data_IF_549227412239
#
_entry.id   IF_549227412239
#
_cell.length_a   1.000
_cell.length_b   1.000
_cell.length_c   1.000
_cell.angle_alpha   90.00
_cell.angle_beta   90.00
_cell.angle_gamma   90.00
#
_symmetry.space_group_name_H-M   'P 1'
#
loop_
_entity.id
_entity.type
_entity.pdbx_description
1 polymer ?
#
# COMPACT_ATOMS: atom_id res chain seq x y z
N UNK A 1 -24.12 -5.81 3.23
CA UNK A 1 -24.35 -5.07 3.74
C UNK A 1 -25.34 -3.63 2.96
N UNK A 2 -26.75 -3.65 3.56
CA UNK A 2 -27.65 -2.47 3.16
C UNK A 2 -27.39 -1.56 2.29
N UNK A 3 -27.13 -1.44 0.91
CA UNK A 3 -26.61 0.18 0.07
C UNK A 3 -26.35 1.01 0.96
N UNK A 4 -28.17 1.84 1.81
CA UNK A 4 -28.20 3.01 2.29
C UNK A 4 -27.03 3.11 3.90
N UNK A 5 -26.81 2.16 4.71
CA UNK A 5 -25.88 2.16 5.59
C UNK A 5 -24.43 2.02 5.16
N UNK A 6 -24.07 1.71 4.23
CA UNK A 6 -22.73 1.67 3.42
C UNK A 6 -22.70 3.31 3.41
N UNK A 7 -23.42 4.05 2.59
CA UNK A 7 -23.23 5.59 1.72
C UNK A 7 -23.39 6.07 3.39
N UNK A 8 -24.14 5.82 4.28
CA UNK A 8 -24.16 7.12 5.23
C UNK A 8 -23.00 6.80 6.14
N UNK A 9 -22.40 5.93 6.41
CA UNK A 9 -21.06 5.26 6.80
C UNK A 9 -19.97 5.67 6.24
N UNK A 10 -19.69 5.69 4.80
CA UNK A 10 -18.68 6.54 4.39
C UNK A 10 -18.45 8.17 4.18
N UNK A 11 -20.65 8.48 4.42
CA UNK A 11 -20.45 9.90 4.52
C UNK A 11 -20.11 10.60 5.89
N UNK A 12 -20.17 9.86 6.81
CA UNK A 12 -19.75 10.19 8.17
C UNK A 12 -18.57 10.22 8.52
N UNK A 13 -18.11 9.05 7.94
CA UNK A 13 -16.09 9.26 7.65
C UNK A 13 -15.51 10.41 7.18
N UNK A 14 -16.01 10.68 5.87
CA UNK A 14 -15.59 11.55 4.97
C UNK A 14 -16.39 13.58 5.63
N UNK A 15 -16.87 13.11 6.64
CA UNK A 15 -17.31 14.66 7.30
C UNK A 15 -16.67 14.59 8.60
N UNK A 16 -16.21 13.85 9.12
CA UNK A 16 -15.41 13.62 10.25
C UNK A 16 -13.75 14.21 9.65
N UNK A 17 -13.98 13.44 8.95
CA UNK A 17 -12.05 13.95 8.66
C UNK A 17 -11.72 15.56 7.96
N UNK A 18 -12.86 15.87 7.07
CA UNK A 18 -13.33 17.32 6.34
C UNK A 18 -13.49 18.21 7.80
N UNK A 19 -13.83 17.85 8.96
CA UNK A 19 -14.31 18.62 10.37
C UNK A 19 -12.99 18.66 11.10
N UNK A 20 -12.10 17.48 11.06
CA UNK A 20 -10.48 17.71 11.45
C UNK A 20 -9.67 18.76 10.42
N UNK A 21 -9.61 18.75 9.32
CA UNK A 21 -9.08 19.83 8.59
C UNK A 21 -9.62 20.79 8.47
N UNK A 22 -10.85 21.35 8.46
CA UNK A 22 -11.63 22.56 8.88
C UNK A 22 -10.74 23.05 10.48
N UNK A 23 -11.32 22.40 11.57
CA UNK A 23 -10.38 22.82 12.83
C UNK A 23 -9.00 22.51 12.49
N UNK A 24 -8.03 22.41 11.68
CA UNK A 24 -6.77 22.19 11.93
C UNK A 24 -6.51 23.59 11.00
N UNK A 25 -7.20 23.95 10.14
CA UNK A 25 -6.98 25.14 8.59
C UNK A 25 -7.49 26.48 10.07
N UNK A 26 -8.52 26.25 10.60
CA UNK A 26 -8.87 27.67 11.25
C UNK A 26 -8.67 27.86 12.11
N UNK A 27 -8.02 27.11 13.30
CA UNK A 27 -7.70 27.62 14.88
C UNK A 27 -6.41 27.20 14.53
N UNK A 28 -6.11 29.08 14.08
CA UNK A 28 -4.08 29.37 14.10
C UNK A 28 -3.84 30.06 15.10
N UNK A 29 -3.13 29.77 16.06
CA UNK A 29 -3.04 30.43 17.24
C UNK A 29 -2.95 29.72 18.91
N UNK A 30 -4.10 28.91 19.25
CA UNK A 30 -3.83 27.77 20.02
C UNK A 30 -3.69 26.24 20.24
N UNK A 31 -3.28 25.69 20.78
CA UNK A 31 -2.78 24.55 21.15
C UNK A 31 -3.57 23.75 20.56
N UNK A 32 -3.35 23.40 19.06
CA UNK A 32 -4.37 22.43 18.69
C UNK A 32 -4.32 21.10 18.99
N UNK A 33 -4.97 20.62 19.45
CA UNK A 33 -5.45 18.75 19.88
C UNK A 33 -4.63 17.82 18.74
N UNK A 34 -3.58 17.51 19.02
CA UNK A 34 -3.08 16.34 18.63
C UNK A 34 -4.02 15.38 17.53
N UNK A 35 -5.27 15.39 18.16
CA UNK A 35 -6.32 13.88 17.58
C UNK A 35 -6.74 14.23 16.70
N UNK A 36 -6.97 16.43 16.33
CA UNK A 36 -7.53 16.65 14.93
C UNK A 36 -6.98 15.88 14.12
N UNK A 37 -5.74 16.09 13.99
CA UNK A 37 -4.67 15.52 12.68
C UNK A 37 -4.84 14.04 12.68
N UNK A 38 -4.78 13.10 13.48
CA UNK A 38 -5.05 11.51 13.71
C UNK A 38 -6.22 11.51 12.65
N UNK A 39 -7.69 11.91 13.50
CA UNK A 39 -8.69 12.33 12.97
C UNK A 39 -8.89 12.28 10.91
N UNK A 40 -8.00 13.30 10.98
CA UNK A 40 -8.23 13.87 9.65
C UNK A 40 -7.55 12.98 8.83
N UNK A 41 -6.36 12.44 9.12
CA UNK A 41 -5.70 11.32 8.51
C UNK A 41 -5.90 9.96 8.85
N UNK A 42 -7.06 9.41 9.33
CA UNK A 42 -7.34 8.02 10.01
C UNK A 42 -8.69 8.23 8.72
N UNK A 43 -9.19 9.29 8.64
CA UNK A 43 -10.54 9.41 8.02
C UNK A 43 -10.04 9.43 6.54
N UNK A 44 -9.03 10.24 6.38
CA UNK A 44 -8.50 10.27 4.78
C UNK A 44 -7.92 9.31 3.81
N UNK A 45 -7.09 8.17 5.04
CA UNK A 45 -6.29 7.07 4.47
C UNK A 45 -7.87 5.78 4.65
N UNK A 46 -9.31 5.78 4.91
CA UNK A 46 -9.64 5.25 5.16
C UNK A 46 -10.74 5.24 3.66
N UNK A 47 -11.23 6.42 3.37
CA UNK A 47 -11.40 7.10 1.98
C UNK A 47 -10.64 6.59 1.21
N UNK A 48 -9.25 6.58 1.03
CA UNK A 48 -8.74 6.65 0.17
C UNK A 48 -8.26 5.24 -0.29
N UNK A 49 -8.06 4.28 0.58
CA UNK A 49 -7.90 2.85 0.84
C UNK A 49 -9.09 2.38 -0.12
N UNK A 50 -10.36 2.54 0.11
CA UNK A 50 -11.70 2.23 0.30
C UNK A 50 -12.00 2.35 -1.52
N UNK A 51 -11.74 3.75 -2.04
CA UNK A 51 -12.04 4.44 -3.35
C UNK A 51 -11.10 4.14 -4.29
N UNK A 52 -9.67 4.66 -3.82
CA UNK A 52 -8.76 4.98 -5.05
C UNK A 52 -7.93 3.78 -4.74
N UNK A 53 -7.19 3.25 -3.94
CA UNK A 53 -6.44 1.98 -4.40
C UNK A 53 -7.38 1.02 -4.47
N UNK A 54 -8.37 0.53 -4.51
CA UNK A 54 -9.72 -0.21 -5.39
C UNK A 54 -9.80 0.28 -6.36
N UNK A 55 -9.70 1.69 -6.84
CA UNK A 55 -9.51 2.40 -8.67
C UNK A 55 -8.50 1.31 -9.19
N UNK A 56 -7.23 1.50 -8.66
CA UNK A 56 -5.44 1.84 -8.78
C UNK A 56 -5.80 0.21 -9.26
N UNK A 57 -5.81 -0.79 -8.17
CA UNK A 57 -6.13 -2.07 -8.05
C UNK A 57 -6.63 -2.95 -9.44
N UNK A 58 -7.80 -2.27 -10.03
CA UNK A 58 -8.98 -2.73 -10.07
C UNK A 58 -8.71 -2.36 -12.17
N UNK A 59 -8.34 -1.24 -12.43
CA UNK A 59 -8.50 -0.41 -13.74
C UNK A 59 -7.09 -0.88 -13.73
N UNK A 60 -6.44 0.05 -13.35
CA UNK A 60 -4.54 0.32 -13.55
C UNK A 60 -4.23 -1.10 -13.67
N UNK A 61 -3.73 -1.68 -12.48
CA UNK A 61 -3.36 -2.77 -12.44
C UNK A 61 -4.05 -4.22 -12.86
N UNK A 62 -5.47 -3.90 -12.88
CA UNK A 62 -5.75 -5.27 -13.01
C UNK A 62 -5.76 -6.62 -12.53
N UNK A 63 -5.70 -6.37 -10.97
CA UNK A 63 -5.19 -7.52 -10.00
C UNK A 63 -6.89 -8.14 -10.38
N UNK A 64 -6.75 -10.00 -10.64
CA UNK A 64 -7.72 -11.01 -10.85
C UNK A 64 -7.74 -11.48 -9.32
N UNK A 65 -8.81 -11.26 -8.60
CA UNK A 65 -8.73 -11.70 -7.19
C UNK A 65 -9.12 -13.33 -7.42
N UNK A 66 -9.39 -14.16 -8.45
CA UNK A 66 -9.88 -15.26 -9.36
C UNK A 66 -8.44 -16.25 -9.28
N UNK A 67 -7.18 -15.44 -9.44
CA UNK A 67 -5.99 -16.17 -9.42
C UNK A 67 -5.45 -17.00 -8.33
N UNK A 68 -5.40 -18.08 -7.15
CA UNK A 68 -5.21 -18.58 -6.63
C UNK A 68 -3.73 -18.39 -6.49
N UNK A 69 -3.37 -17.79 -5.39
CA UNK A 69 -2.07 -17.09 -5.04
C UNK A 69 -0.93 -18.25 -5.17
N UNK A 70 0.42 -18.04 -5.40
CA UNK A 70 0.78 -19.14 -5.33
C UNK A 70 1.59 -19.74 -4.45
N UNK A 71 1.99 -19.14 -2.62
CA UNK A 71 1.15 -19.78 -1.63
C UNK A 71 -0.17 -20.89 -1.74
N UNK A 72 -1.00 -20.32 -2.10
CA UNK A 72 -2.19 -21.68 -2.42
C UNK A 72 -2.26 -22.37 -3.26
N UNK A 73 -1.16 -22.40 -4.65
CA UNK A 73 -0.98 -23.16 -5.73
C UNK A 73 0.22 -24.38 -5.49
N UNK A 74 0.60 -23.84 -5.06
CA UNK A 74 2.23 -24.88 -4.97
C UNK A 74 2.32 -25.39 -3.29
N UNK A 75 1.81 -24.86 -2.79
CA UNK A 75 1.40 -25.50 -0.99
C UNK A 75 1.98 -26.63 -0.69
N UNK A 76 3.51 -26.47 -0.59
CA UNK A 76 4.46 -27.38 -0.88
C UNK A 76 5.05 -27.50 0.44
N UNK A 77 4.87 -27.20 2.07
CA UNK A 77 5.22 -27.20 2.75
C UNK A 77 6.21 -26.58 3.94
N UNK A 78 7.20 -26.04 3.01
CA UNK A 78 8.29 -25.19 2.84
C UNK A 78 8.41 -24.14 2.36
N UNK A 79 8.60 -23.73 1.20
CA UNK A 79 8.77 -22.43 0.10
C UNK A 79 7.36 -21.50 0.22
N UNK A 80 6.18 -22.87 -0.73
CA UNK A 80 4.75 -22.27 -0.21
C UNK A 80 4.07 -23.02 0.94
N UNK A 81 3.91 -21.97 1.61
CA UNK A 81 2.79 -22.10 2.54
C UNK A 81 1.54 -21.11 3.02
N UNK A 82 0.03 -21.66 3.16
CA UNK A 82 -0.96 -20.52 3.42
C UNK A 82 -0.73 -19.79 4.18
N UNK A 83 -0.24 -18.51 4.89
CA UNK A 83 0.56 -17.77 5.92
C UNK A 83 -1.10 -16.66 6.48
N UNK A 84 -1.37 -16.86 7.73
CA UNK A 84 -2.67 -16.19 7.85
C UNK A 84 -2.26 -14.57 7.31
N UNK A 85 -2.70 -13.86 6.66
CA UNK A 85 -2.89 -11.88 6.18
C UNK A 85 -2.65 -11.61 7.08
N UNK A 86 -2.89 -11.67 8.56
CA UNK A 86 -2.53 -10.46 9.79
C UNK A 86 -0.82 -10.60 9.86
N UNK A 87 -0.38 -11.91 9.78
CA UNK A 87 1.00 -12.23 9.85
C UNK A 87 2.12 -11.50 9.05
N UNK A 88 1.00 -11.60 7.48
CA UNK A 88 1.84 -11.20 6.56
C UNK A 88 1.87 -9.52 6.34
N UNK A 89 0.63 -8.63 6.99
CA UNK A 89 0.99 -7.58 7.31
C UNK A 89 1.57 -7.30 7.99
N UNK A 90 1.90 -7.70 9.17
CA UNK A 90 2.58 -7.50 10.07
C UNK A 90 4.26 -7.68 9.84
N UNK A 91 4.61 -7.96 8.44
CA UNK A 91 6.04 -8.20 7.79
C UNK A 91 6.00 -7.49 7.43
N UNK A 92 5.17 -6.93 6.42
CA UNK A 92 5.06 -5.73 5.07
C UNK A 92 5.41 -3.76 5.91
N UNK A 93 4.43 -4.18 7.30
CA UNK A 93 4.68 -3.05 8.35
C UNK A 93 5.83 -2.89 8.51
N UNK A 94 6.65 -3.51 9.23
CA UNK A 94 8.22 -3.96 9.40
C UNK A 94 9.05 -3.74 8.98
N UNK A 95 8.99 -4.05 7.39
CA UNK A 95 9.98 -3.85 6.69
C UNK A 95 9.73 -2.41 6.54
N UNK A 96 9.03 -1.86 6.20
CA UNK A 96 8.49 0.17 5.87
C UNK A 96 8.79 0.43 6.44
N UNK A 97 8.77 0.25 7.83
CA UNK A 97 8.10 0.89 9.30
C UNK A 97 9.83 1.62 9.71
N UNK A 98 10.69 1.12 9.44
CA UNK A 98 12.37 1.78 9.26
C UNK A 98 12.36 3.43 9.25
N UNK A 99 13.40 3.70 8.71
CA UNK A 99 13.76 5.23 8.70
C UNK A 99 12.85 6.42 7.89
N UNK A 100 12.05 5.86 7.10
CA UNK A 100 10.89 6.61 6.60
C UNK A 100 9.85 7.26 7.24
N UNK A 101 9.28 6.89 8.30
CA UNK A 101 8.05 7.51 9.13
C UNK A 101 9.13 8.96 10.08
N UNK A 102 9.96 8.29 10.25
CA UNK A 102 11.29 9.44 11.37
C UNK A 102 11.17 10.70 9.97
N UNK A 103 12.05 10.26 8.54
CA UNK A 103 12.31 11.32 7.83
C UNK A 103 11.71 12.17 7.48
N UNK A 104 10.65 11.81 6.58
CA UNK A 104 9.10 12.43 5.76
C UNK A 104 8.58 13.43 6.65
N UNK A 105 8.27 13.28 7.99
CA UNK A 105 7.84 14.74 8.47
C UNK A 105 8.40 15.55 9.39
N UNK A 106 9.95 15.50 9.40
CA UNK A 106 10.57 16.16 9.91
C UNK A 106 11.13 16.65 8.62
N UNK A 107 11.00 16.86 7.12
CA UNK A 107 11.11 17.46 5.80
C UNK A 107 10.08 18.12 5.72
N UNK A 108 9.12 17.80 5.82
CA UNK A 108 7.61 17.85 5.57
C UNK A 108 7.53 19.26 6.46
N UNK A 109 7.48 19.12 7.72
CA UNK A 109 7.49 20.48 9.07
C UNK A 109 8.62 21.59 8.56
N UNK A 110 9.38 21.10 7.82
CA UNK A 110 10.22 22.87 7.16
C UNK A 110 9.20 23.47 6.48
N UNK A 111 8.54 23.06 5.92
CA UNK A 111 7.79 24.05 5.06
C UNK A 111 6.55 24.29 5.96
N UNK A 112 6.90 24.35 7.06
CA UNK A 112 5.37 24.96 7.71
C UNK A 112 4.50 23.53 7.95
N UNK A 113 4.19 24.00 9.35
CA UNK A 113 3.10 22.85 10.21
C UNK A 113 2.03 22.63 9.18
N UNK A 114 1.34 23.09 8.79
CA UNK A 114 -0.25 23.23 8.36
C UNK A 114 0.15 22.47 6.70
N UNK A 115 0.94 23.13 6.31
CA UNK A 115 1.22 22.48 4.57
C UNK A 115 1.94 20.92 4.36
N UNK A 116 2.83 21.17 5.61
CA UNK A 116 3.74 19.79 5.53
C UNK A 116 2.92 18.78 6.07
N UNK A 117 1.78 18.94 6.92
CA UNK A 117 0.79 17.72 7.34
C UNK A 117 -0.34 17.61 5.85
N UNK A 118 -0.88 18.80 5.78
CA UNK A 118 -1.67 18.37 4.35
C UNK A 118 -0.85 17.90 3.35
N UNK A 119 0.10 18.09 3.49
CA UNK A 119 1.20 16.94 2.25
C UNK A 119 1.39 15.65 2.33
N UNK A 120 1.41 15.65 3.76
CA UNK A 120 1.90 14.12 3.91
C UNK A 120 0.59 13.72 4.36
N UNK A 121 -0.28 13.83 4.44
CA UNK A 121 -1.89 12.91 4.67
C UNK A 121 -2.38 13.05 3.21
N UNK A 122 -2.46 14.25 2.15
CA UNK A 122 -2.77 13.74 1.19
C UNK A 122 -2.11 13.33 -0.05
N UNK A 123 -0.81 13.98 0.12
CA UNK A 123 0.36 13.09 -0.70
C UNK A 123 1.01 11.68 -0.82
N UNK A 124 0.66 10.90 -0.12
CA UNK A 124 0.86 9.81 0.54
C UNK A 124 -0.25 9.09 -0.11
N UNK A 125 -1.26 9.84 0.13
CA UNK A 125 -2.69 8.64 -0.93
C UNK A 125 -2.42 9.26 -2.26
N UNK A 126 -2.58 10.37 -3.20
CA UNK A 126 -2.35 10.46 -4.63
C UNK A 126 -0.64 9.82 -5.09
N UNK A 127 -0.02 10.00 -4.45
CA UNK A 127 1.77 9.58 -4.65
C UNK A 127 2.21 8.98 -4.16
N UNK A 128 2.57 9.04 -3.17
CA UNK A 128 3.52 7.78 -2.44
C UNK A 128 3.00 6.98 -2.13
N UNK A 129 2.35 6.23 -1.80
CA UNK A 129 1.52 4.62 -1.88
C UNK A 129 0.88 4.15 -2.58
N UNK A 130 1.00 5.05 -4.42
CA UNK A 130 0.67 4.78 -5.66
C UNK A 130 2.01 4.43 -6.11
N UNK A 131 3.11 5.14 -5.82
CA UNK A 131 4.26 4.75 -6.74
C UNK A 131 4.64 3.74 -6.46
N UNK A 132 4.81 3.63 -4.76
CA UNK A 132 4.85 2.43 -4.03
C UNK A 132 5.12 1.22 -4.40
N UNK A 133 3.58 1.09 -4.99
CA UNK A 133 3.25 -0.11 -5.12
C UNK A 133 3.15 -0.29 -6.58
N UNK A 134 3.19 0.50 -7.64
CA UNK A 134 3.66 0.70 -8.99
C UNK A 134 5.03 0.11 -9.42
N UNK A 135 6.42 1.26 -8.31
CA UNK A 135 7.54 1.07 -9.11
C UNK A 135 7.74 -0.52 -8.29
N UNK A 136 7.05 -0.98 -7.19
CA UNK A 136 7.59 -2.16 -6.62
C UNK A 136 7.04 -3.22 -7.56
N UNK A 137 5.99 -3.20 -8.00
CA UNK A 137 5.92 -4.46 -8.91
C UNK A 137 6.28 -4.31 -10.41
N UNK A 138 6.92 -2.95 -10.85
CA UNK A 138 7.34 -2.61 -11.86
C UNK A 138 9.02 -3.44 -12.24
N UNK A 139 9.32 -2.61 -11.11
CA UNK A 139 10.52 -3.23 -10.81
C UNK A 139 11.49 -4.51 -10.79
N UNK A 140 10.37 -5.27 -9.95
CA UNK A 140 10.78 -6.70 -9.61
C UNK A 140 10.37 -7.33 -10.97
N UNK A 141 9.36 -7.08 -11.95
CA UNK A 141 9.21 -7.49 -13.44
C UNK A 141 10.37 -7.52 -13.90
N UNK A 142 10.51 -6.12 -14.42
CA UNK A 142 12.25 -5.64 -15.12
C UNK A 142 12.67 -6.08 -15.02
N UNK A 143 13.48 -6.96 -13.79
CA UNK A 143 14.51 -7.06 -12.94
C UNK A 143 14.82 -8.90 -13.24
N UNK A 144 13.81 -9.22 -13.30
CA UNK A 144 13.69 -10.43 -13.82
C UNK A 144 13.39 -11.55 -14.98
N UNK A 145 12.97 -9.88 -15.67
CA UNK A 145 12.98 -10.08 -17.44
C UNK A 145 14.75 -9.92 -17.67
N UNK A 146 15.10 -8.70 -17.10
CA UNK A 146 16.70 -8.48 -17.96
C UNK A 146 17.51 -9.54 -17.39
N UNK A 147 17.23 -10.06 -16.58
CA UNK A 147 18.70 -11.08 -15.54
C UNK A 147 18.36 -12.55 -16.37
N UNK A 148 17.00 -12.92 -16.68
CA UNK A 148 16.99 -14.23 -17.57
C UNK A 148 17.31 -14.17 -18.67
N UNK A 149 17.14 -12.70 -19.65
CA UNK A 149 17.33 -12.98 -21.10
C UNK A 149 19.39 -13.17 -21.23
N UNK A 150 20.03 -12.33 -20.29
CA UNK A 150 21.04 -12.13 -20.07
C UNK A 150 21.69 -13.49 -19.57
N UNK A 151 21.50 -14.57 -18.95
CA UNK A 151 21.89 -15.42 -18.36
C UNK A 151 21.00 -16.67 -17.77
N UNK A 152 21.06 -17.32 -17.88
CA UNK A 152 20.37 -18.79 -17.39
C UNK A 152 20.39 -18.07 -15.45
N UNK A 153 19.40 -17.88 -14.99
CA UNK A 153 19.34 -16.96 -14.08
C UNK A 153 18.25 -17.61 -13.07
N UNK A 154 18.94 -18.20 -12.05
CA UNK A 154 18.23 -18.76 -10.74
C UNK A 154 17.99 -17.84 -9.98
N UNK A 155 16.87 -17.58 -9.60
CA UNK A 155 16.32 -16.10 -8.08
C UNK A 155 16.43 -16.95 -7.26
N UNK A 156 16.83 -16.90 -6.61
CA UNK A 156 16.75 -17.77 -5.45
C UNK A 156 16.38 -16.76 -4.49
N UNK A 157 14.91 -17.00 -3.76
CA UNK A 157 14.73 -16.27 -2.85
C UNK A 157 14.65 -16.29 -1.20
N UNK A 158 15.57 -16.01 -0.67
CA UNK A 158 15.76 -16.41 0.85
C UNK A 158 14.43 -16.47 1.75
N UNK A 159 13.87 -15.62 1.68
CA UNK A 159 12.62 -15.23 2.31
C UNK A 159 11.23 -15.30 1.13
N UNK A 160 11.03 -16.49 0.33
CA UNK A 160 9.59 -16.75 -0.15
C UNK A 160 8.35 -16.74 0.72
N UNK A 161 8.89 -17.43 1.77
CA UNK A 161 7.84 -17.67 2.65
C UNK A 161 7.68 -16.79 3.50
N UNK A 162 7.84 -15.46 3.69
CA UNK A 162 7.35 -14.53 3.37
C UNK A 162 6.99 -13.03 2.79
N UNK A 163 7.32 -13.55 1.57
CA UNK A 163 6.96 -13.01 0.26
C UNK A 163 5.32 -12.72 -0.19
N UNK A 164 5.00 -11.30 -0.28
CA UNK A 164 3.69 -10.96 -0.46
C UNK A 164 2.55 -11.66 -1.74
N UNK A 165 1.55 -11.94 -1.62
CA UNK A 165 0.74 -12.88 -2.61
C UNK A 165 1.02 -12.28 -3.91
N UNK A 166 1.15 -11.12 -3.92
CA UNK A 166 1.12 -10.29 -5.23
C UNK A 166 2.41 -10.63 -5.71
N UNK A 167 3.57 -10.36 -4.84
CA UNK A 167 5.11 -10.41 -5.14
C UNK A 167 5.06 -12.07 -5.45
N UNK A 168 4.43 -12.58 -5.29
CA UNK A 168 4.67 -14.74 -5.70
C UNK A 168 3.79 -14.45 -6.46
N UNK A 169 2.53 -13.65 -6.88
CA UNK A 169 1.93 -14.15 -8.30
C UNK A 169 2.64 -13.70 -9.57
N UNK A 170 2.87 -12.08 -9.33
CA UNK A 170 4.48 -11.71 -10.23
C UNK A 170 5.44 -12.91 -10.71
N UNK A 171 6.16 -13.35 -9.71
CA UNK A 171 7.33 -14.22 -10.05
C UNK A 171 6.80 -15.53 -10.72
N UNK A 172 5.61 -16.01 -9.93
CA UNK A 172 5.21 -16.85 -10.85
C UNK A 172 4.63 -16.38 -12.61
N UNK A 173 3.91 -15.22 -12.57
CA UNK A 173 3.80 -15.05 -14.05
C UNK A 173 4.84 -15.20 -14.67
N UNK A 174 6.33 -14.37 -14.07
CA UNK A 174 7.56 -14.20 -15.06
C UNK A 174 7.77 -15.76 -15.05
N UNK A 175 7.93 -16.89 -14.03
CA UNK A 175 8.23 -17.79 -14.41
C UNK A 175 7.53 -18.85 -15.26
N UNK A 176 6.37 -18.16 -15.68
CA UNK A 176 5.49 -19.01 -16.12
C UNK A 176 5.56 -18.33 -18.16
N UNK A 177 6.05 -16.95 -18.24
CA UNK A 177 6.23 -16.69 -19.38
C UNK A 177 7.46 -16.64 -19.84
N UNK A 178 8.76 -17.39 -18.95
CA UNK A 178 10.34 -17.14 -19.18
C UNK A 178 10.12 -18.86 -19.55
N UNK A 179 9.54 -19.89 -19.80
CA UNK A 179 9.42 -21.23 -19.54
C UNK A 179 8.60 -21.46 -21.21
N UNK A 180 7.75 -20.42 -21.91
CA UNK A 180 7.65 -20.76 -23.07
C UNK A 180 8.50 -19.82 -23.84
N UNK A 181 9.61 -19.68 -23.60
CA UNK A 181 10.78 -18.97 -24.57
C UNK A 181 12.27 -19.68 -24.93
#
# INVERSE_FOLDING_TARGET
MNQPWSILLWAAISAAGAGGFAVLALHRGESVNAAWLVIAAVCTYMVGYRFYARFIARRIMELDDRRATPAERLNNGRDFVPTNKWVLYGHHFAAIAGAGPLVGPVLAAQFGYLPGTLWLIIGVVLGGAVQDFVILFASVRRFVEALARERPTVLAFEDAHWAEPVLLELVQTLASRIRDV
#
